data_IF_197608663222
#
_entry.id   IF_197608663222
#
_cell.length_a   1.000
_cell.length_b   1.000
_cell.length_c   1.000
_cell.angle_alpha   90.00
_cell.angle_beta   90.00
_cell.angle_gamma   90.00
#
_symmetry.space_group_name_H-M   'P 1'
#
loop_
_entity.id
_entity.type
_entity.pdbx_description
1 polymer ?
#
# COMPACT_ATOMS: atom_id res chain seq x y z
N UNK A 1 11.02 35.68 32.53
CA UNK A 1 10.59 36.16 31.14
C UNK A 1 8.97 36.42 31.07
N UNK A 2 8.42 37.23 30.28
CA UNK A 2 7.23 37.51 30.56
C UNK A 2 6.20 36.83 29.16
N UNK A 3 5.72 36.24 30.38
CA UNK A 3 4.11 35.09 29.32
C UNK A 3 4.09 35.27 28.26
N UNK A 4 3.81 36.32 27.55
CA UNK A 4 3.64 36.98 25.93
C UNK A 4 4.46 35.99 25.01
N UNK A 5 5.94 35.77 25.20
CA UNK A 5 6.47 35.06 24.38
C UNK A 5 6.58 33.86 24.74
N UNK A 6 5.74 33.21 25.71
CA UNK A 6 6.00 32.04 25.78
C UNK A 6 4.10 31.40 25.01
N UNK A 7 3.53 32.32 25.15
CA UNK A 7 2.13 32.34 24.34
C UNK A 7 1.89 32.32 22.55
N UNK A 8 3.17 33.16 22.34
CA UNK A 8 4.03 33.39 21.23
C UNK A 8 4.58 32.13 20.39
N UNK A 9 4.87 31.55 21.17
CA UNK A 9 6.00 30.08 21.08
C UNK A 9 4.82 29.06 20.77
N UNK A 10 3.78 28.90 21.59
CA UNK A 10 2.80 27.76 21.36
C UNK A 10 2.25 28.49 20.03
N UNK A 11 1.67 29.37 19.68
CA UNK A 11 1.13 29.85 18.68
C UNK A 11 1.63 29.29 17.63
N UNK A 12 2.79 29.93 17.56
CA UNK A 12 3.86 29.47 16.26
C UNK A 12 3.82 28.37 16.03
N UNK A 13 4.03 27.63 17.52
CA UNK A 13 4.20 25.78 17.29
C UNK A 13 3.41 24.88 16.51
N UNK A 14 1.81 25.49 17.33
CA UNK A 14 0.81 25.47 16.59
C UNK A 14 0.67 25.71 15.14
N UNK A 15 0.89 26.45 14.62
CA UNK A 15 1.17 27.29 13.14
C UNK A 15 1.63 26.29 12.51
N UNK A 16 2.98 26.05 12.46
CA UNK A 16 3.69 24.77 11.72
C UNK A 16 3.42 23.56 12.09
N UNK A 17 2.93 23.30 13.08
CA UNK A 17 2.20 22.01 12.89
C UNK A 17 1.03 21.71 11.87
N UNK A 18 0.18 22.84 12.13
CA UNK A 18 -0.84 23.02 11.22
C UNK A 18 -0.37 23.03 9.65
N UNK A 19 0.52 24.08 9.38
CA UNK A 19 1.33 24.09 8.34
C UNK A 19 2.24 22.87 7.35
N UNK A 20 2.57 21.63 8.35
CA UNK A 20 2.86 20.48 8.05
C UNK A 20 1.78 19.55 7.71
N UNK A 21 0.20 19.30 8.70
CA UNK A 21 -0.52 18.77 8.66
C UNK A 21 -1.00 19.58 7.12
N UNK A 22 -1.14 20.56 7.09
CA UNK A 22 -1.78 21.15 5.57
C UNK A 22 -0.49 20.82 4.60
N UNK A 23 0.66 20.84 4.43
CA UNK A 23 1.62 20.42 3.27
C UNK A 23 0.95 18.79 3.14
N UNK A 24 1.06 17.53 4.32
CA UNK A 24 0.75 16.45 4.06
C UNK A 24 -0.87 16.36 3.19
N UNK A 25 -1.69 16.75 3.73
CA UNK A 25 -2.90 16.99 3.23
C UNK A 25 -2.65 18.02 1.05
N UNK A 26 -2.14 18.51 1.37
CA UNK A 26 -1.82 19.14 0.17
C UNK A 26 -0.96 18.76 -0.85
N UNK A 27 -0.31 17.89 -0.49
CA UNK A 27 0.44 16.22 -1.10
C UNK A 27 -0.15 15.40 -1.74
N UNK A 28 -1.23 15.18 -0.32
CA UNK A 28 -2.29 14.02 -0.60
C UNK A 28 -2.98 14.14 -2.38
N UNK A 29 -3.82 15.67 -1.85
CA UNK A 29 -4.46 16.29 -2.72
C UNK A 29 -3.89 16.54 -4.57
N UNK A 30 -2.36 16.66 -4.61
CA UNK A 30 -1.73 17.04 -5.43
C UNK A 30 -1.38 15.77 -6.19
N UNK A 31 -0.93 14.89 -5.45
CA UNK A 31 -0.64 13.39 -5.94
C UNK A 31 -2.22 12.81 -6.22
N UNK A 32 -3.38 13.18 -5.68
CA UNK A 32 -4.48 12.35 -6.53
C UNK A 32 -5.12 12.98 -7.54
N UNK A 33 -4.78 14.32 -7.86
CA UNK A 33 -5.24 15.38 -8.91
C UNK A 33 -4.10 15.25 -10.49
N UNK A 34 -3.01 14.70 -10.20
CA UNK A 34 -2.33 14.21 -10.58
C UNK A 34 -1.82 13.18 -11.30
N UNK A 35 -2.66 11.78 -10.26
CA UNK A 35 -2.45 10.72 -10.44
C UNK A 35 -4.17 10.08 -10.07
N UNK A 36 -4.80 9.80 -10.45
CA UNK A 36 -6.38 9.69 -9.90
C UNK A 36 -7.09 8.27 -10.10
N UNK A 37 -5.96 7.38 -10.42
CA UNK A 37 -5.96 5.77 -10.24
C UNK A 37 -5.18 5.24 -9.49
N UNK A 38 -4.62 6.20 -8.81
CA UNK A 38 -3.81 5.59 -7.53
C UNK A 38 -5.03 5.29 -5.97
N UNK A 39 -4.60 4.29 -5.55
CA UNK A 39 -5.57 3.96 -4.27
C UNK A 39 -4.59 4.33 -3.37
N UNK A 40 -5.57 4.61 -1.65
CA UNK A 40 -5.12 5.40 -0.55
C UNK A 40 -3.66 5.01 -0.06
N UNK A 41 -3.49 3.51 -0.62
CA UNK A 41 -2.32 2.77 -0.34
C UNK A 41 -1.48 3.54 -0.69
N UNK A 42 -1.24 3.35 -2.30
CA UNK A 42 -0.25 3.88 -3.34
C UNK A 42 -0.27 5.30 -2.73
N UNK A 43 -1.29 5.91 -2.95
CA UNK A 43 -0.53 7.89 -2.77
C UNK A 43 -0.13 7.88 -1.07
N UNK A 44 -0.64 7.00 -0.31
CA UNK A 44 0.52 7.12 1.23
C UNK A 44 1.33 6.69 1.45
N UNK A 45 2.11 5.52 0.54
CA UNK A 45 3.58 4.78 0.41
C UNK A 45 3.95 6.04 -0.63
N UNK A 46 3.61 7.03 -1.41
CA UNK A 46 4.40 8.37 -2.00
C UNK A 46 4.95 9.14 -1.10
N UNK A 47 3.72 9.44 -0.60
CA UNK A 47 3.73 10.48 1.17
C UNK A 47 4.61 10.01 1.43
N UNK A 48 4.69 8.95 2.33
CA UNK A 48 6.10 8.48 3.07
C UNK A 48 7.17 8.04 2.78
N UNK A 49 7.13 7.99 1.49
CA UNK A 49 8.90 8.42 0.59
C UNK A 49 9.39 9.67 0.74
N UNK A 50 8.14 10.37 0.49
CA UNK A 50 8.89 12.44 0.00
C UNK A 50 8.82 12.64 1.61
N UNK A 51 8.18 12.19 2.09
CA UNK A 51 8.41 12.68 4.06
C UNK A 51 10.27 12.15 4.19
N UNK A 52 10.31 11.29 3.82
CA UNK A 52 11.32 10.46 4.37
C UNK A 52 12.98 10.99 3.50
N UNK A 53 13.09 11.07 2.39
CA UNK A 53 13.68 12.02 1.94
C UNK A 53 13.89 13.66 1.74
N UNK A 54 12.92 14.31 2.18
CA UNK A 54 12.70 15.75 2.95
C UNK A 54 13.48 15.58 3.96
N UNK A 55 13.65 14.32 4.71
CA UNK A 55 13.76 14.28 5.87
C UNK A 55 15.55 14.38 6.16
N UNK A 56 15.79 13.29 4.96
CA UNK A 56 17.59 12.87 4.97
C UNK A 56 17.72 14.11 4.64
N UNK A 57 17.56 14.75 3.70
CA UNK A 57 18.07 16.17 2.98
C UNK A 57 18.45 17.30 4.04
N UNK A 58 17.45 17.07 4.94
CA UNK A 58 17.77 18.35 6.26
C UNK A 58 18.52 17.80 7.38
N UNK A 59 18.82 16.31 7.37
CA UNK A 59 19.35 15.70 8.75
C UNK A 59 20.99 15.94 8.18
N UNK A 60 20.99 15.96 6.49
CA UNK A 60 22.48 16.09 5.96
C UNK A 60 22.88 17.65 6.27
N UNK A 61 22.09 18.50 5.98
CA UNK A 61 22.05 19.84 6.67
C UNK A 61 22.59 20.13 7.81
N UNK A 62 21.84 19.43 8.68
CA UNK A 62 22.42 19.99 9.86
C UNK A 62 23.65 19.60 10.44
N UNK A 63 24.51 18.40 10.03
CA UNK A 63 25.36 17.53 10.50
C UNK A 63 26.30 18.95 9.75
N UNK A 64 26.11 19.12 8.31
CA UNK A 64 27.02 20.03 7.41
C UNK A 64 26.85 21.62 8.47
N UNK A 65 26.15 21.89 8.79
CA UNK A 65 25.90 23.53 9.84
C UNK A 65 26.58 23.25 11.15
N UNK A 66 26.83 21.90 11.76
CA UNK A 66 27.39 21.61 13.11
C UNK A 66 28.96 21.66 12.96
N UNK A 67 29.07 20.89 11.58
CA UNK A 67 30.79 20.80 11.24
C UNK A 67 31.49 22.00 10.82
N UNK A 68 30.42 23.08 10.01
CA UNK A 68 31.47 24.38 9.67
C UNK A 68 31.12 24.98 11.29
N UNK A 69 30.03 24.83 12.44
CA UNK A 69 29.94 25.63 13.25
C UNK A 69 31.61 25.30 14.15
N UNK A 70 31.82 24.17 14.41
CA UNK A 70 32.67 23.52 15.20
C UNK A 70 34.35 24.64 14.82
N UNK A 71 34.66 25.02 13.62
CA UNK A 71 35.62 25.48 12.78
C UNK A 71 35.73 27.18 13.14
N UNK A 72 33.64 27.60 13.85
CA UNK A 72 34.03 29.41 13.95
C UNK A 72 33.71 29.44 15.26
N UNK A 73 34.85 29.90 16.00
CA UNK A 73 35.33 29.68 17.72
C UNK A 73 34.32 30.88 17.92
N UNK A 74 34.05 31.59 17.72
CA UNK A 74 32.96 33.35 18.14
C UNK A 74 32.04 33.60 17.31
N UNK A 75 30.87 32.52 17.75
CA UNK A 75 29.37 33.11 17.37
C UNK A 75 28.53 32.31 18.44
N UNK A 76 28.95 32.15 19.74
CA UNK A 76 27.80 31.17 20.58
C UNK A 76 27.16 31.10 20.75
N UNK A 77 25.86 32.47 20.96
CA UNK A 77 24.37 32.52 21.26
C UNK A 77 23.56 32.10 19.82
N UNK A 78 23.58 33.00 18.64
CA UNK A 78 22.83 33.24 17.66
C UNK A 78 22.76 31.74 17.04
N UNK A 79 23.49 31.25 16.72
CA UNK A 79 23.99 29.65 15.84
C UNK A 79 23.60 28.45 16.60
N UNK A 80 23.98 28.64 17.76
CA UNK A 80 23.13 27.27 18.33
C UNK A 80 21.89 27.67 18.88
N UNK A 81 20.91 29.03 19.01
CA UNK A 81 19.41 28.66 18.62
C UNK A 81 19.42 28.59 17.44
N UNK A 82 19.72 28.84 16.26
CA UNK A 82 19.28 28.21 15.40
C UNK A 82 19.57 26.72 14.65
N UNK A 83 20.51 25.91 15.36
CA UNK A 83 20.77 24.52 15.34
C UNK A 83 19.93 24.12 16.74
N UNK A 84 19.27 24.71 17.62
CA UNK A 84 18.15 24.19 18.25
C UNK A 84 16.77 24.43 17.63
N UNK A 85 16.47 25.38 16.77
CA UNK A 85 15.94 25.23 16.08
C UNK A 85 15.39 24.03 15.05
N UNK A 86 16.68 24.20 14.32
CA UNK A 86 16.39 22.76 13.34
C UNK A 86 16.79 21.87 14.00
N UNK A 87 17.04 21.01 15.26
CA UNK A 87 16.78 20.14 16.02
C UNK A 87 15.35 20.10 16.43
N UNK A 88 14.71 20.78 16.67
CA UNK A 88 13.42 20.78 17.24
C UNK A 88 12.49 20.38 15.60
N UNK A 89 12.46 20.84 15.03
CA UNK A 89 11.71 21.35 13.41
C UNK A 89 12.21 19.75 13.26
N UNK A 90 13.06 18.87 13.61
CA UNK A 90 13.65 17.81 13.06
C UNK A 90 12.82 17.07 13.77
N UNK A 91 12.84 16.67 15.01
CA UNK A 91 12.42 15.83 15.95
C UNK A 91 10.67 15.98 15.53
N UNK A 92 10.14 17.50 15.47
CA UNK A 92 8.72 17.53 14.86
C UNK A 92 8.59 16.58 13.83
N UNK A 93 9.23 16.61 12.60
CA UNK A 93 8.82 15.60 11.47
C UNK A 93 9.31 14.67 11.64
N UNK A 94 10.12 14.06 12.57
CA UNK A 94 10.35 12.61 12.58
C UNK A 94 8.76 12.01 13.77
N UNK A 95 8.39 12.87 14.16
CA UNK A 95 7.28 12.55 14.88
C UNK A 95 6.08 12.81 14.05
N UNK A 96 6.06 13.28 13.25
CA UNK A 96 5.09 13.39 11.85
C UNK A 96 5.09 12.14 10.82
N UNK A 97 6.22 11.56 10.95
CA UNK A 97 6.85 10.31 9.99
C UNK A 97 6.48 9.10 10.65
N UNK A 98 6.58 9.26 11.59
CA UNK A 98 6.19 7.90 12.78
C UNK A 98 4.77 8.10 12.67
N UNK A 99 3.77 8.76 12.62
CA UNK A 99 2.56 9.33 12.58
C UNK A 99 2.23 8.76 11.20
N UNK A 100 2.18 8.96 10.31
CA UNK A 100 1.97 8.67 8.94
C UNK A 100 2.19 7.13 8.82
N UNK A 101 3.55 6.77 9.28
CA UNK A 101 3.75 5.14 9.28
C UNK A 101 3.09 4.29 10.08
N UNK A 102 2.64 5.04 11.42
CA UNK A 102 1.86 4.31 12.12
C UNK A 102 0.41 4.01 11.05
N UNK A 103 0.01 4.72 10.70
CA UNK A 103 -1.53 5.16 9.78
C UNK A 103 -1.34 4.34 8.49
N UNK A 104 -0.45 4.20 7.72
CA UNK A 104 -0.15 3.19 7.04
C UNK A 104 0.09 1.73 7.55
N UNK A 105 0.35 1.49 8.42
CA UNK A 105 0.82 0.25 8.99
C UNK A 105 -1.34 -0.27 9.79
N UNK A 106 -1.64 0.86 10.29
CA UNK A 106 -2.81 0.55 10.69
C UNK A 106 -3.89 -0.06 9.10
N UNK A 107 -3.60 0.77 8.20
CA UNK A 107 -3.91 0.57 7.01
C UNK A 107 -4.16 -0.89 6.26
N UNK A 108 -2.49 -1.54 6.56
CA UNK A 108 -2.23 -2.52 5.69
C UNK A 108 -2.20 -3.95 6.56
N UNK A 109 -2.87 -3.77 8.28
CA UNK A 109 -3.26 -4.16 9.47
C UNK A 109 -4.34 -4.41 8.89
N UNK A 110 -5.40 -3.42 8.51
CA UNK A 110 -7.21 -3.85 8.14
C UNK A 110 -7.21 -4.64 6.81
N UNK A 111 -6.62 -4.63 5.88
CA UNK A 111 -6.63 -5.27 4.29
C UNK A 111 -5.77 -7.03 4.66
N UNK A 112 -4.47 -6.92 5.52
CA UNK A 112 -3.40 -8.19 5.96
C UNK A 112 -4.50 -8.99 7.01
N UNK A 113 -6.00 -9.70 6.04
CA UNK A 113 -6.12 -10.41 7.16
C UNK A 113 -5.61 -11.59 6.67
N UNK A 114 -6.01 -13.14 7.79
CA UNK A 114 -5.76 -14.33 7.21
C UNK A 114 -6.32 -15.09 5.92
N UNK A 115 -7.50 -14.57 5.77
CA UNK A 115 -8.37 -14.67 4.42
C UNK A 115 -7.84 -13.99 3.01
N UNK A 116 -7.23 -13.11 3.62
CA UNK A 116 -6.53 -12.74 1.87
C UNK A 116 -5.26 -13.00 1.80
N UNK A 117 -4.21 -13.55 3.10
CA UNK A 117 -2.68 -13.66 2.43
C UNK A 117 -3.76 -15.45 2.08
N UNK A 118 -4.73 -16.23 2.67
CA UNK A 118 -5.00 -17.46 1.96
C UNK A 118 -5.30 -17.60 0.63
N UNK A 119 -5.76 -16.37 -0.13
CA UNK A 119 -6.09 -16.23 -1.45
C UNK A 119 -4.97 -16.00 -2.23
N UNK A 120 -3.82 -15.14 -1.74
CA UNK A 120 -2.82 -15.34 -2.36
C UNK A 120 -2.22 -15.89 -2.68
N UNK A 121 -1.61 -16.53 -1.26
CA UNK A 121 -0.82 -17.80 -1.01
C UNK A 121 -1.69 -18.91 -2.09
N UNK A 122 -3.05 -18.99 -2.23
CA UNK A 122 -3.57 -20.42 -3.47
C UNK A 122 -3.39 -19.77 -4.29
N UNK A 123 -3.01 -18.56 -5.34
CA UNK A 123 -3.09 -18.13 -6.41
C UNK A 123 -1.91 -18.34 -6.47
N UNK A 124 -0.50 -18.22 -5.68
CA UNK A 124 1.05 -18.37 -5.66
C UNK A 124 0.80 -20.23 -6.18
N UNK A 125 0.31 -20.95 -5.81
CA UNK A 125 0.30 -22.26 -5.64
C UNK A 125 -0.10 -22.80 -6.96
N UNK A 126 -1.44 -22.25 -7.43
CA UNK A 126 -1.82 -22.50 -8.59
C UNK A 126 -0.76 -22.29 -10.04
N UNK A 127 -0.02 -21.08 -10.16
CA UNK A 127 0.95 -20.69 -10.49
C UNK A 127 2.04 -22.24 -10.28
N UNK A 128 2.84 -21.88 -9.29
CA UNK A 128 3.56 -22.95 -8.80
C UNK A 128 3.32 -24.03 -9.58
N UNK A 129 2.62 -24.70 -8.95
CA UNK A 129 2.41 -26.51 -9.05
C UNK A 129 1.19 -26.71 -9.99
N UNK A 130 0.17 -25.96 -10.81
CA UNK A 130 -0.52 -26.53 -11.56
C UNK A 130 -0.17 -25.70 -12.69
N UNK A 131 0.94 -25.03 -12.78
CA UNK A 131 1.16 -24.41 -14.01
C UNK A 131 0.74 -23.21 -15.14
N UNK A 132 -0.76 -22.96 -14.00
CA UNK A 132 -1.82 -21.66 -14.58
C UNK A 132 -1.12 -20.37 -14.31
N UNK A 133 0.20 -20.19 -15.47
CA UNK A 133 0.90 -19.37 -15.72
C UNK A 133 -0.06 -17.58 -15.81
N UNK A 134 0.51 -16.63 -15.70
CA UNK A 134 -0.86 -14.98 -16.31
C UNK A 134 -1.08 -15.45 -18.08
N UNK A 135 0.07 -15.99 -18.67
CA UNK A 135 0.11 -16.50 -20.17
C UNK A 135 -0.61 -17.49 -20.24
N UNK A 136 -1.12 -18.86 -19.84
CA UNK A 136 -1.73 -19.52 -19.64
C UNK A 136 -3.44 -19.15 -19.62
N UNK A 137 -3.44 -18.25 -18.93
CA UNK A 137 -4.81 -18.07 -18.17
C UNK A 137 -5.48 -17.07 -19.26
N UNK A 138 -4.40 -16.36 -20.10
CA UNK A 138 -4.63 -15.26 -21.25
C UNK A 138 -5.39 -16.02 -22.49
N UNK A 139 -5.21 -17.52 -22.40
CA UNK A 139 -5.68 -18.45 -23.27
C UNK A 139 -7.34 -18.54 -22.73
N UNK A 140 -8.05 -18.68 -21.51
CA UNK A 140 -9.07 -19.09 -21.26
C UNK A 140 -9.66 -17.71 -21.30
N UNK A 141 -10.82 -17.38 -22.81
CA UNK A 141 -11.30 -16.27 -23.00
C UNK A 141 -12.81 -16.29 -23.08
N UNK A 142 -13.22 -17.30 -22.77
CA UNK A 142 -14.77 -17.36 -22.63
C UNK A 142 -15.51 -17.72 -21.43
N UNK A 143 -14.63 -17.27 -20.87
CA UNK A 143 -15.19 -17.06 -18.94
C UNK A 143 -14.92 -18.61 -18.59
N UNK A 144 -14.60 -19.04 -19.08
CA UNK A 144 -14.03 -20.67 -18.08
C UNK A 144 -13.40 -20.65 -17.00
N UNK A 145 -12.40 -19.66 -16.81
CA UNK A 145 -11.61 -19.13 -14.78
C UNK A 145 -12.90 -18.69 -14.34
N UNK A 146 -14.14 -17.89 -14.40
CA UNK A 146 -15.07 -17.55 -13.70
C UNK A 146 -16.30 -18.56 -14.04
N UNK A 147 -16.29 -19.34 -14.65
CA UNK A 147 -17.35 -20.90 -14.38
C UNK A 147 -16.20 -22.11 -13.09
N UNK A 148 -15.25 -22.12 -13.75
CA UNK A 148 -14.21 -22.67 -12.27
C UNK A 148 -14.18 -22.31 -11.24
N UNK A 149 -13.93 -21.30 -11.48
CA UNK A 149 -14.32 -20.23 -9.82
C UNK A 149 -15.68 -20.28 -9.12
N UNK A 150 -16.99 -20.31 -9.76
CA UNK A 150 -18.08 -20.58 -9.27
C UNK A 150 -18.47 -21.80 -8.94
N UNK A 151 -17.90 -23.02 -9.69
CA UNK A 151 -17.75 -24.66 -9.16
C UNK A 151 -17.05 -24.62 -7.65
N UNK A 152 -15.99 -24.26 -7.71
CA UNK A 152 -15.69 -24.34 -6.06
C UNK A 152 -16.17 -23.42 -4.96
N UNK A 153 -16.49 -22.09 -5.49
CA UNK A 153 -17.88 -21.72 -4.42
C UNK A 153 -19.07 -21.98 -4.32
N UNK A 154 -19.87 -22.94 -5.19
CA UNK A 154 -21.04 -23.45 -5.22
C UNK A 154 -20.66 -24.83 -3.79
N UNK A 155 -19.50 -25.60 -4.09
CA UNK A 155 -19.34 -26.11 -3.62
C UNK A 155 -18.82 -26.02 -2.12
N UNK A 156 -18.24 -24.98 -2.01
CA UNK A 156 -17.74 -24.71 -0.73
C UNK A 156 -18.43 -23.90 0.11
N UNK A 157 -19.68 -23.66 -0.53
CA UNK A 157 -21.26 -22.91 -0.03
C UNK A 157 -22.27 -24.06 0.24
N UNK A 158 -21.29 -25.86 0.24
CA UNK A 158 -22.04 -26.59 1.01
C UNK A 158 -23.39 -27.30 -0.13
N UNK A 159 -23.26 -27.28 -1.45
CA UNK A 159 -24.01 -27.96 -2.29
C UNK A 159 -23.29 -29.16 -2.65
N UNK A 160 -24.07 -30.16 -3.00
CA UNK A 160 -23.45 -31.29 -3.29
C UNK A 160 -22.46 -31.48 -4.74
N UNK A 161 -21.57 -32.17 -4.53
CA UNK A 161 -20.30 -32.21 -5.56
C UNK A 161 -20.57 -32.32 -6.72
N UNK A 162 -21.68 -33.14 -6.93
CA UNK A 162 -22.04 -33.34 -8.61
C UNK A 162 -23.16 -32.31 -8.72
N UNK A 163 -23.98 -31.70 -8.22
CA UNK A 163 -24.65 -30.72 -8.09
C UNK A 163 -23.39 -28.99 -8.73
N UNK A 164 -22.46 -29.53 -8.00
CA UNK A 164 -21.57 -28.18 -8.80
C UNK A 164 -20.91 -28.10 -9.57
N UNK A 165 -20.30 -29.50 -9.72
CA UNK A 165 -19.32 -29.94 -10.72
C UNK A 165 -20.02 -30.14 -12.18
N UNK A 166 -21.43 -29.99 -12.05
CA UNK A 166 -21.77 -30.33 -13.89
C UNK A 166 -21.71 -28.64 -14.31
N UNK A 167 -20.95 -27.45 -13.72
CA UNK A 167 -20.89 -25.90 -14.02
C UNK A 167 -19.31 -25.75 -13.95
N UNK A 168 -18.96 -27.53 -14.01
CA UNK A 168 -17.17 -27.00 -14.91
C UNK A 168 -16.82 -27.19 -15.91
N UNK A 169 -15.99 -26.02 -16.35
CA UNK A 169 -15.40 -26.18 -17.81
C UNK A 169 -15.83 -27.52 -18.47
N UNK A 170 -16.49 -27.65 -19.54
CA UNK A 170 -16.57 -28.72 -20.22
C UNK A 170 -15.14 -29.96 -21.18
N UNK A 171 -14.55 -28.84 -21.18
CA UNK A 171 -12.95 -28.83 -21.96
C UNK A 171 -12.10 -29.13 -21.43
N UNK A 172 -12.51 -28.58 -19.97
CA UNK A 172 -11.03 -28.45 -18.70
C UNK A 172 -10.69 -30.17 -17.89
N UNK A 173 -9.62 -30.47 -18.25
CA UNK A 173 -9.28 -31.91 -17.59
C UNK A 173 -10.25 -31.72 -15.99
N UNK A 174 -10.80 -33.07 -15.53
CA UNK A 174 -11.14 -33.21 -14.35
C UNK A 174 -10.26 -33.35 -13.39
N UNK A 175 -9.22 -33.49 -13.26
CA UNK A 175 -8.41 -33.71 -12.34
C UNK A 175 -7.86 -32.22 -11.93
N UNK A 176 -8.12 -31.20 -12.67
CA UNK A 176 -8.08 -29.91 -12.42
C UNK A 176 -9.27 -29.55 -11.17
N UNK A 177 -10.02 -30.26 -11.25
CA UNK A 177 -10.66 -30.03 -10.05
C UNK A 177 -10.73 -30.94 -8.73
N UNK A 178 -10.32 -30.35 -7.78
CA UNK A 178 -9.77 -30.93 -6.66
C UNK A 178 -10.81 -30.24 -5.46
N UNK A 179 -11.73 -30.09 -4.74
CA UNK A 179 -12.44 -29.82 -4.00
C UNK A 179 -11.86 -30.47 -2.73
N UNK A 180 -12.10 -29.73 -1.29
CA UNK A 180 -11.66 -30.75 -0.18
C UNK A 180 -12.25 -30.37 1.45
N UNK A 181 -12.33 -28.78 1.45
CA UNK A 181 -13.57 -28.35 2.37
C UNK A 181 -14.08 -26.82 2.04
N UNK A 182 -15.04 -26.82 2.73
CA UNK A 182 -15.98 -25.59 2.62
C UNK A 182 -15.26 -24.33 1.97
N UNK A 183 -14.20 -24.04 3.54
CA UNK A 183 -12.96 -22.93 3.81
C UNK A 183 -12.10 -23.23 2.46
N UNK A 184 -11.59 -24.13 2.37
CA UNK A 184 -10.42 -24.28 1.32
C UNK A 184 -10.84 -24.35 -0.23
N UNK A 185 -12.53 -24.78 -0.57
CA UNK A 185 -12.61 -24.48 -1.50
C UNK A 185 -12.90 -22.44 -2.52
N UNK A 186 -13.76 -22.14 -0.77
CA UNK A 186 -14.29 -20.75 -1.10
C UNK A 186 -12.75 -20.06 -1.39
N UNK A 187 -11.49 -20.34 -0.63
CA UNK A 187 -9.93 -19.59 -1.34
C UNK A 187 -9.48 -20.04 -3.08
N UNK A 188 -9.82 -21.72 -3.30
CA UNK A 188 -9.57 -21.80 -4.78
C UNK A 188 -10.20 -21.13 -5.65
N UNK A 189 -11.78 -20.72 -5.11
CA UNK A 189 -12.75 -19.94 -6.27
C UNK A 189 -12.05 -18.38 -5.83
N UNK A 190 -11.59 -18.16 -4.98
CA UNK A 190 -11.31 -16.49 -5.06
C UNK A 190 -10.35 -15.76 -5.73
N UNK A 191 -9.03 -17.35 -5.81
CA UNK A 191 -8.15 -17.07 -6.43
C UNK A 191 -8.06 -17.33 -7.79
N UNK A 192 -9.26 -18.00 -8.21
CA UNK A 192 -9.41 -18.18 -9.55
C UNK A 192 -10.27 -16.88 -10.03
N UNK A 193 -10.73 -16.25 -9.61
CA UNK A 193 -11.68 -14.98 -9.66
C UNK A 193 -10.42 -13.69 -9.57
N UNK A 194 -9.46 -13.81 -8.83
CA UNK A 194 -8.43 -13.21 -8.77
C UNK A 194 -7.53 -13.07 -10.21
N UNK A 195 -7.41 -14.37 -10.51
CA UNK A 195 -6.49 -14.59 -11.87
C UNK A 195 -7.67 -14.35 -13.14
N UNK A 196 -8.59 -14.18 -13.35
CA UNK A 196 -9.55 -13.93 -14.34
C UNK A 196 -9.64 -12.32 -14.11
N UNK A 197 -9.73 -11.61 -13.30
CA UNK A 197 -9.41 -10.46 -12.80
C UNK A 197 -8.46 -9.77 -13.71
N UNK A 198 -7.29 -10.33 -13.38
CA UNK A 198 -5.98 -9.81 -13.95
C UNK A 198 -6.15 -10.50 -15.44
N UNK A 199 -6.50 -11.00 -15.99
CA UNK A 199 -6.43 -11.72 -17.46
C UNK A 199 -7.43 -10.67 -18.20
N UNK A 200 -8.54 -9.93 -17.42
CA UNK A 200 -9.06 -9.30 -18.41
C UNK A 200 -8.65 -7.55 -18.02
N UNK A 201 -7.85 -7.49 -17.11
CA UNK A 201 -7.30 -6.10 -17.01
C UNK A 201 -5.85 -5.91 -18.24
N UNK A 202 -4.70 -7.35 -18.30
CA UNK A 202 -4.03 -7.56 -19.26
C UNK A 202 -4.58 -7.24 -20.96
N UNK A 203 -5.76 -7.92 -21.03
CA UNK A 203 -6.60 -7.72 -22.43
C UNK A 203 -7.28 -6.43 -22.28
N UNK A 204 -7.68 -5.73 -21.61
CA UNK A 204 -8.12 -4.38 -21.72
C UNK A 204 -6.71 -3.45 -21.52
N UNK A 205 -5.78 -3.29 -20.96
CA UNK A 205 -4.79 -2.72 -21.76
C UNK A 205 -3.71 -2.78 -22.64
N UNK A 206 -4.15 -4.36 -22.94
CA UNK A 206 -3.82 -4.71 -24.58
C UNK A 206 -4.12 -4.05 -25.75
N UNK A 207 -5.37 -3.49 -25.74
CA UNK A 207 -6.11 -3.10 -26.55
C UNK A 207 -6.11 -1.29 -26.94
N UNK A 208 -5.24 -0.72 -25.45
CA UNK A 208 -5.50 0.49 -25.19
C UNK A 208 -4.22 1.52 -25.97
N UNK A 209 -2.64 0.25 -26.34
CA UNK A 209 -2.08 0.61 -27.04
C UNK A 209 -2.22 0.87 -28.77
N UNK A 210 -1.94 1.82 -29.25
CA UNK A 210 -2.22 2.60 -30.32
C UNK A 210 -1.46 1.93 -31.57
#
# INVERSE_FOLDING_TARGET
MPDDIKNLSIAQAEALRTEFANFCVQMEKSIKAQHPKLTQLETLSIIAVSCFQANKDQAARIVELEEALKGAAIVADTAGAEIRVLRDKLAEQVTAYATCASKRDALVDRFDTSAARDVIAERQRQVAQEGWTPEHDDEHIDGEMAAAAAVYVLHGSGWHIDLAYQFWPPHWNANWWKPTTSRRDLVKGAALILAEIERLDRAAASKVQP
#
